data_IF_537124775051
#
_entry.id   IF_537124775051
#
_cell.length_a   1.000
_cell.length_b   1.000
_cell.length_c   1.000
_cell.angle_alpha   90.00
_cell.angle_beta   90.00
_cell.angle_gamma   90.00
#
_symmetry.space_group_name_H-M   'P 1'
#
loop_
_entity.id
_entity.type
_entity.pdbx_description
1 polymer ?
#
# COMPACT_ATOMS: atom_id res chain seq x y z
N UNK A 1 -13.88 -0.70 -17.10
CA UNK A 1 -11.90 -0.74 -17.77
C UNK A 1 -11.59 -1.02 -16.47
N UNK A 2 -11.11 -2.08 -16.30
CA UNK A 2 -10.20 -2.59 -15.29
C UNK A 2 -8.77 -2.24 -15.15
N UNK A 3 -8.25 -1.47 -14.01
CA UNK A 3 -7.31 -0.60 -13.82
C UNK A 3 -6.48 -1.30 -13.34
N UNK A 4 -4.65 -1.35 -13.38
CA UNK A 4 -4.08 -2.33 -12.46
C UNK A 4 -3.03 -0.70 -12.24
N UNK A 5 -2.87 -0.65 -10.67
CA UNK A 5 -2.41 0.46 -10.40
C UNK A 5 -0.97 -0.11 -9.59
N UNK A 6 0.10 0.18 -9.73
CA UNK A 6 1.34 -0.28 -9.06
C UNK A 6 1.78 0.67 -8.19
N UNK A 7 2.43 0.79 -6.77
CA UNK A 7 3.08 1.18 -6.06
C UNK A 7 4.34 1.67 -6.66
N UNK A 8 5.06 3.28 -6.19
CA UNK A 8 6.35 3.67 -6.20
C UNK A 8 7.08 3.68 -4.83
N UNK A 9 8.61 3.44 -5.29
CA UNK A 9 9.68 4.15 -4.30
C UNK A 9 10.36 4.75 -5.08
N UNK A 10 11.10 5.85 -4.73
CA UNK A 10 11.66 7.06 -5.29
C UNK A 10 12.89 7.60 -4.12
N UNK A 11 13.86 7.64 -4.02
CA UNK A 11 15.76 7.81 -3.70
C UNK A 11 15.41 9.12 -4.22
N UNK A 12 15.57 9.95 -3.22
CA UNK A 12 16.45 11.33 -3.69
C UNK A 12 17.68 11.69 -2.97
N UNK A 13 19.04 11.88 -3.55
CA UNK A 13 20.10 11.73 -3.29
C UNK A 13 20.96 12.87 -3.45
N UNK A 14 20.02 14.05 -3.77
CA UNK A 14 20.47 15.48 -4.09
C UNK A 14 19.42 16.26 -2.41
N UNK A 15 19.78 17.56 -2.41
CA UNK A 15 18.80 18.65 -1.93
C UNK A 15 17.24 18.62 -2.81
N UNK A 16 17.32 18.40 -3.93
CA UNK A 16 16.47 19.05 -4.93
C UNK A 16 14.78 18.05 -4.31
N UNK A 17 13.55 18.87 -4.73
CA UNK A 17 12.18 18.24 -4.91
C UNK A 17 12.33 16.90 -6.00
N UNK A 18 11.57 15.85 -5.50
CA UNK A 18 11.28 14.34 -6.62
C UNK A 18 10.21 15.41 -7.20
N UNK A 19 9.92 15.00 -8.74
CA UNK A 19 9.23 15.10 -9.66
C UNK A 19 8.27 14.29 -9.38
N UNK A 20 7.64 13.46 -8.39
CA UNK A 20 6.85 13.17 -8.00
C UNK A 20 6.49 12.59 -6.55
N UNK A 21 6.22 13.59 -5.95
CA UNK A 21 6.34 14.38 -4.28
C UNK A 21 5.14 14.30 -3.59
N UNK A 22 4.54 13.56 -2.72
CA UNK A 22 3.65 13.92 -1.78
C UNK A 22 3.77 14.36 -0.52
N UNK A 23 4.85 15.43 -0.48
CA UNK A 23 5.01 16.18 0.49
C UNK A 23 5.88 15.31 1.60
N UNK A 24 6.35 14.51 1.91
CA UNK A 24 6.71 13.59 2.61
C UNK A 24 7.85 13.13 2.22
N UNK A 25 8.63 12.80 3.15
CA UNK A 25 10.11 12.17 2.74
C UNK A 25 10.30 11.27 4.24
N UNK A 26 11.43 10.28 4.29
CA UNK A 26 11.92 9.38 5.60
C UNK A 26 13.21 9.93 4.99
N UNK A 27 13.72 10.26 6.10
CA UNK A 27 15.66 10.51 5.82
C UNK A 27 16.01 9.01 6.26
N UNK A 28 17.06 8.91 5.39
CA UNK A 28 17.94 7.13 5.58
C UNK A 28 19.48 8.16 5.10
N UNK A 29 20.01 6.97 6.03
CA UNK A 29 21.57 7.50 6.11
C UNK A 29 22.58 6.25 6.21
N UNK A 30 23.30 5.56 5.81
CA UNK A 30 24.23 4.59 6.31
C UNK A 30 24.41 3.21 5.15
N UNK A 31 24.19 2.42 5.44
CA UNK A 31 23.89 1.13 4.85
C UNK A 31 22.21 0.86 4.66
N UNK A 32 21.87 0.88 3.59
CA UNK A 32 20.32 0.81 3.83
C UNK A 32 19.62 -0.54 3.52
N UNK A 33 19.40 -1.26 3.87
CA UNK A 33 18.30 -2.42 3.35
C UNK A 33 16.67 -2.02 3.54
N UNK A 34 16.23 -2.07 2.36
CA UNK A 34 14.65 -1.41 2.52
C UNK A 34 13.81 -2.94 2.14
N UNK A 35 12.99 -3.41 3.05
CA UNK A 35 11.95 -4.07 2.49
C UNK A 35 10.56 -3.80 2.60
N UNK A 36 9.77 -4.03 1.36
CA UNK A 36 8.77 -3.54 1.16
C UNK A 36 7.22 -4.90 0.78
N UNK A 37 6.69 -4.99 1.32
CA UNK A 37 5.73 -6.10 1.59
C UNK A 37 4.98 -5.29 0.74
N UNK A 38 4.11 -6.34 -0.63
CA UNK A 38 2.92 -5.83 -1.62
C UNK A 38 1.93 -7.18 -0.95
N UNK A 39 0.52 -6.30 -1.16
CA UNK A 39 -1.04 -7.30 -1.53
C UNK A 39 -1.53 -6.68 -2.90
N UNK A 40 -2.37 -7.37 -3.54
CA UNK A 40 -2.97 -7.50 -3.77
C UNK A 40 -4.87 -6.66 -3.47
N UNK A 41 -4.76 -5.47 -3.58
CA UNK A 41 -5.95 -5.35 -3.41
C UNK A 41 -6.70 -5.11 -4.50
N UNK A 42 -8.08 -5.48 -4.37
CA UNK A 42 -8.96 -5.74 -5.68
C UNK A 42 -10.03 -4.67 -4.89
N UNK A 43 -10.28 -3.06 -5.46
CA UNK A 43 -10.89 -2.25 -5.02
C UNK A 43 -12.01 -2.23 -6.41
N UNK A 44 -13.55 -2.24 -6.15
CA UNK A 44 -14.37 -2.18 -6.71
C UNK A 44 -15.27 -0.53 -6.05
N UNK A 45 -14.80 0.50 -7.08
CA UNK A 45 -14.89 1.60 -7.09
C UNK A 45 -16.34 2.56 -7.58
N UNK A 46 -17.34 2.85 -7.40
CA UNK A 46 -18.76 2.63 -8.01
C UNK A 46 -18.45 2.13 -9.44
N UNK A 47 -18.82 0.73 -9.25
CA UNK A 47 -18.62 -0.37 -10.64
C UNK A 47 -16.98 -0.65 -11.22
N UNK A 48 -16.48 0.45 -11.25
CA UNK A 48 -15.16 0.53 -11.46
C UNK A 48 -14.01 -0.59 -10.63
N UNK A 49 -13.58 -1.38 -11.12
CA UNK A 49 -12.34 -2.72 -10.34
C UNK A 49 -11.06 -1.86 -10.89
N UNK A 50 -10.46 -1.98 -9.89
CA UNK A 50 -8.65 -1.93 -9.98
C UNK A 50 -8.14 -2.90 -9.31
N UNK A 51 -7.27 -3.21 -9.77
CA UNK A 51 -6.09 -3.87 -9.06
C UNK A 51 -5.00 -3.18 -8.79
N UNK A 52 -4.82 -2.89 -6.91
CA UNK A 52 -3.68 -1.94 -6.69
C UNK A 52 -2.50 -3.49 -6.15
N UNK A 53 -0.91 -3.03 -6.13
CA UNK A 53 0.01 -3.31 -5.69
C UNK A 53 0.16 -3.05 -4.15
N UNK A 54 -0.43 -3.01 -3.36
CA UNK A 54 -0.58 -2.00 -2.10
C UNK A 54 0.44 -3.04 -1.22
N UNK A 55 1.25 -1.36 -0.67
CA UNK A 55 2.33 -1.71 0.46
C UNK A 55 2.06 -0.59 1.66
N UNK A 56 0.69 -0.29 1.89
CA UNK A 56 0.23 0.19 3.00
C UNK A 56 0.13 1.79 2.34
N UNK A 57 1.28 2.46 1.62
CA UNK A 57 1.37 3.89 1.08
C UNK A 57 1.49 3.39 -0.49
N UNK A 58 0.66 4.01 -1.54
CA UNK A 58 1.06 4.15 -3.09
C UNK A 58 2.42 5.08 -3.33
N UNK A 59 2.78 5.60 -2.41
CA UNK A 59 4.35 6.04 -3.12
C UNK A 59 4.80 6.55 -1.67
N UNK A 60 5.88 5.79 -1.39
CA UNK A 60 7.09 6.32 -0.74
C UNK A 60 8.17 7.14 -1.39
N UNK A 61 8.88 8.39 -0.60
CA UNK A 61 9.88 8.84 -0.87
C UNK A 61 10.88 8.67 0.26
N UNK A 62 12.32 8.41 -0.06
CA UNK A 62 13.21 8.62 0.61
C UNK A 62 14.56 9.46 0.55
N UNK A 63 14.93 10.33 1.93
CA UNK A 63 16.42 10.74 1.13
C UNK A 63 17.56 10.49 1.77
N UNK A 64 18.70 10.25 1.10
CA UNK A 64 19.77 9.79 0.98
C UNK A 64 20.61 10.19 0.29
N UNK A 65 21.17 11.50 1.10
CA UNK A 65 22.22 11.85 0.79
C UNK A 65 23.36 11.86 1.45
N UNK A 66 23.31 10.91 2.61
CA UNK A 66 24.48 10.51 3.40
C UNK A 66 24.18 8.49 3.24
N UNK A 67 23.84 8.24 2.40
CA UNK A 67 23.81 6.68 2.35
C UNK A 67 24.87 6.29 1.07
N UNK A 68 25.38 4.97 1.79
CA UNK A 68 26.44 4.75 0.63
C UNK A 68 25.86 3.31 0.14
N UNK A 69 25.26 2.82 0.24
CA UNK A 69 24.49 1.54 -0.12
C UNK A 69 22.91 1.61 -0.09
N UNK A 70 22.55 1.18 -1.02
CA UNK A 70 20.76 0.82 -1.00
C UNK A 70 20.73 -0.71 -1.33
N UNK A 71 19.48 -1.45 -0.97
CA UNK A 71 19.11 -2.83 -0.99
C UNK A 71 18.00 -2.84 -0.59
N UNK A 72 17.25 -2.56 -1.60
CA UNK A 72 15.78 -2.58 -1.70
C UNK A 72 15.09 -4.11 -2.21
N UNK A 73 14.57 -4.69 -1.69
CA UNK A 73 13.77 -6.06 -1.29
C UNK A 73 11.94 -6.03 -1.23
N UNK A 74 11.74 -6.04 -2.61
CA UNK A 74 10.12 -6.25 -3.08
C UNK A 74 9.76 -7.55 -2.53
N UNK A 75 8.45 -8.17 -1.77
CA UNK A 75 7.96 -9.08 -1.31
C UNK A 75 6.76 -9.11 -1.63
N UNK A 76 6.30 -10.19 -2.83
CA UNK A 76 4.69 -9.55 -3.29
C UNK A 76 4.13 -11.05 -2.49
N UNK A 77 3.07 -11.39 -2.02
CA UNK A 77 2.17 -11.71 -1.03
C UNK A 77 0.58 -11.93 -1.91
N UNK A 78 0.29 -12.84 -2.74
CA UNK A 78 -0.28 -13.13 -3.18
C UNK A 78 -1.39 -13.61 -3.00
N UNK A 79 -1.24 -14.22 -2.05
CA UNK A 79 -2.07 -15.34 -1.51
C UNK A 79 -3.15 -14.35 -0.40
N UNK A 80 -2.74 -13.64 -0.37
CA UNK A 80 -3.22 -12.59 0.71
C UNK A 80 -4.14 -11.22 0.04
N UNK A 81 -5.09 -11.59 -0.33
CA UNK A 81 -5.85 -10.61 -1.74
C UNK A 81 -6.87 -10.14 -0.64
N UNK A 82 -6.87 -8.14 -0.48
CA UNK A 82 -8.26 -8.19 -0.12
C UNK A 82 -9.09 -7.47 -1.03
N UNK A 83 -10.46 -7.35 -1.01
CA UNK A 83 -11.50 -6.58 -1.78
C UNK A 83 -11.87 -5.50 -0.77
N UNK A 84 -12.28 -4.41 -1.54
CA UNK A 84 -12.98 -3.74 -1.12
C UNK A 84 -14.46 -3.20 -2.06
N UNK A 85 -15.62 -2.31 -1.55
CA UNK A 85 -16.51 -2.13 -1.95
C UNK A 85 -16.71 -1.05 -1.51
N UNK A 86 -16.84 0.27 -2.60
CA UNK A 86 -17.41 1.43 -2.37
C UNK A 86 -18.09 2.27 -3.72
N UNK A 87 -19.32 2.54 -3.35
CA UNK A 87 -20.15 3.54 -1.99
C UNK A 87 -20.38 2.10 -1.64
N UNK A 88 -20.82 1.58 0.06
CA UNK A 88 -21.61 1.42 0.85
C UNK A 88 -22.19 2.16 1.16
N UNK A 89 -23.61 2.61 1.17
CA UNK A 89 -24.61 3.60 1.75
C UNK A 89 -25.01 3.77 3.08
N UNK A 90 -24.73 4.56 3.92
CA UNK A 90 -25.21 3.97 5.44
C UNK A 90 -25.61 5.19 5.73
N UNK A 91 -26.79 5.85 5.27
CA UNK A 91 -27.77 6.88 5.79
C UNK A 91 -26.94 8.48 5.22
N UNK A 92 -26.24 9.00 5.53
CA UNK A 92 -25.66 10.19 5.70
C UNK A 92 -24.14 10.32 5.21
N UNK A 93 -23.49 9.56 4.52
CA UNK A 93 -21.88 9.05 4.19
C UNK A 93 -22.38 7.90 3.64
N UNK A 94 -21.25 7.84 2.55
CA UNK A 94 -20.78 6.85 1.92
C UNK A 94 -19.17 6.11 2.57
N UNK A 95 -19.47 4.89 2.90
CA UNK A 95 -18.18 4.07 3.39
C UNK A 95 -17.98 3.20 2.13
N UNK A 96 -16.46 2.45 2.64
CA UNK A 96 -15.67 1.40 2.35
C UNK A 96 -15.98 0.30 3.11
N UNK A 97 -16.28 -0.82 2.19
CA UNK A 97 -16.54 -2.44 2.67
C UNK A 97 -15.43 -2.90 2.35
N UNK A 98 -14.32 -3.48 3.16
CA UNK A 98 -13.07 -4.19 2.68
C UNK A 98 -13.41 -6.09 3.42
N UNK A 99 -13.07 -6.89 2.67
CA UNK A 99 -13.43 -8.41 2.76
C UNK A 99 -11.96 -8.60 2.81
N UNK A 100 -11.35 -9.06 4.06
CA UNK A 100 -9.82 -9.75 4.22
C UNK A 100 -10.02 -11.41 4.25
N UNK A 101 -8.87 -11.88 3.29
CA UNK A 101 -8.57 -13.34 3.09
C UNK A 101 -9.01 -14.18 4.48
N UNK A 102 -8.90 -13.49 5.91
CA UNK A 102 -9.11 -14.39 6.94
C UNK A 102 -10.88 -14.47 7.08
N UNK A 103 -11.69 -13.83 6.21
CA UNK A 103 -13.11 -13.81 6.31
C UNK A 103 -13.51 -12.58 6.99
N UNK A 104 -12.93 -11.59 7.67
CA UNK A 104 -13.44 -10.73 8.28
C UNK A 104 -13.80 -9.51 7.77
N UNK A 105 -14.75 -8.81 7.70
CA UNK A 105 -15.40 -8.11 6.99
C UNK A 105 -15.50 -6.23 8.03
N UNK A 106 -14.63 -5.40 7.52
CA UNK A 106 -14.59 -3.82 7.96
C UNK A 106 -15.32 -3.42 7.23
N UNK A 107 -15.72 -2.46 7.84
CA UNK A 107 -16.62 -1.14 7.20
C UNK A 107 -15.81 0.15 7.74
N UNK A 108 -15.47 1.07 6.82
CA UNK A 108 -14.49 1.93 7.16
C UNK A 108 -14.76 3.09 6.18
N UNK A 109 -14.71 4.48 6.97
CA UNK A 109 -14.49 5.64 6.07
C UNK A 109 -13.69 5.56 5.43
N UNK A 110 -12.02 4.77 5.72
CA UNK A 110 -10.81 5.00 5.40
C UNK A 110 -11.10 4.86 4.08
N UNK A 111 -10.49 5.44 3.11
CA UNK A 111 -10.08 5.09 1.49
C UNK A 111 -9.06 3.94 1.27
N UNK A 112 -8.69 3.08 2.02
CA UNK A 112 -7.54 2.14 1.93
C UNK A 112 -7.42 0.83 2.87
N UNK A 113 -7.42 -0.53 3.06
CA UNK A 113 -7.28 -1.43 3.70
C UNK A 113 -6.46 -1.00 4.87
N UNK A 114 -6.56 -1.50 5.99
CA UNK A 114 -5.52 -1.84 7.20
C UNK A 114 -4.32 -2.38 6.36
N UNK A 115 -3.16 -2.00 6.60
CA UNK A 115 -1.84 -2.62 5.96
C UNK A 115 -1.23 -3.59 7.19
N UNK A 116 -1.46 -3.09 8.41
CA UNK A 116 -1.04 -3.83 9.35
C UNK A 116 -1.66 -4.95 9.73
N UNK A 117 -3.17 -5.13 9.34
CA UNK A 117 -4.03 -6.37 9.48
C UNK A 117 -3.79 -7.19 8.08
N UNK A 118 -3.32 -7.02 7.08
CA UNK A 118 -3.19 -7.46 6.26
C UNK A 118 -1.62 -8.59 6.68
N UNK A 119 -0.35 -7.84 7.24
CA UNK A 119 0.75 -8.03 7.48
C UNK A 119 0.44 -9.09 8.79
N UNK A 120 -0.63 -9.05 9.54
CA UNK A 120 -0.70 -10.12 10.27
C UNK A 120 -1.62 -11.73 10.04
N UNK A 121 -1.91 -11.48 9.26
CA UNK A 121 -2.84 -12.50 8.36
C UNK A 121 -2.04 -13.15 7.59
N UNK A 122 -1.00 -12.49 6.71
CA UNK A 122 0.52 -13.61 5.94
C UNK A 122 0.98 -13.66 7.13
N UNK A 123 1.39 -13.03 8.12
CA UNK A 123 2.06 -14.17 9.48
C UNK A 123 1.67 -15.42 10.18
N UNK A 124 0.22 -15.40 10.16
CA UNK A 124 -0.52 -16.46 10.50
C UNK A 124 -0.84 -17.49 9.93
N UNK A 125 -0.34 -16.98 8.63
CA UNK A 125 -0.51 -17.98 7.18
C UNK A 125 0.46 -18.62 6.67
N UNK A 126 1.55 -18.74 7.63
CA UNK A 126 2.64 -19.46 7.43
C UNK A 126 2.85 -20.52 8.64
N UNK A 127 2.08 -20.35 9.48
CA UNK A 127 2.20 -21.38 10.87
C UNK A 127 1.29 -22.48 10.06
#
# INVERSE_FOLDING_TARGET
>A
MDTVIGAGVTFVFDDNLPHSFNGIYEDLSGNIILRKKYFPWVSNKNKQKTLWTYGGQLRSTYKTINTRNISLIFESNPSVVVHSEWPVNNKDREYTKYIYPDGDIVVSIDERPDYEKLLRIKENSNK
#
